data_IF_383237887586
#
_entry.id   IF_383237887586
#
_cell.length_a   1.000
_cell.length_b   1.000
_cell.length_c   1.000
_cell.angle_alpha   90.00
_cell.angle_beta   90.00
_cell.angle_gamma   90.00
#
_symmetry.space_group_name_H-M   'P 1'
#
loop_
_entity.id
_entity.type
_entity.pdbx_description
1 polymer ?
#
# COMPACT_ATOMS: atom_id res chain seq x y z
N UNK A 1 -23.14 13.56 3.60
CA UNK A 1 -22.14 12.71 4.57
C UNK A 1 -20.85 13.71 3.82
N UNK A 2 -20.25 13.50 5.26
CA UNK A 2 -18.42 13.86 5.72
C UNK A 2 -18.03 12.86 4.49
N UNK A 3 -16.56 13.30 3.71
CA UNK A 3 -15.58 12.55 3.39
C UNK A 3 -14.76 12.10 3.58
N UNK A 4 -14.49 10.84 3.99
CA UNK A 4 -13.57 10.02 5.11
C UNK A 4 -12.08 11.07 5.14
N UNK A 5 -11.53 10.77 6.47
CA UNK A 5 -9.62 11.15 6.49
C UNK A 5 -9.07 10.20 5.75
N UNK A 6 -8.03 10.14 5.33
CA UNK A 6 -7.09 9.05 5.06
C UNK A 6 -5.82 9.09 5.18
N UNK A 7 -5.55 8.61 6.10
CA UNK A 7 -3.88 8.72 6.10
C UNK A 7 -2.66 8.13 5.31
N UNK A 8 -1.60 8.81 4.86
CA UNK A 8 -0.74 8.90 4.07
C UNK A 8 0.52 8.42 4.76
N UNK A 9 1.26 7.90 4.49
CA UNK A 9 3.20 8.71 4.81
C UNK A 9 3.82 9.06 3.93
N UNK A 10 4.68 10.43 4.15
CA UNK A 10 5.72 10.94 3.11
C UNK A 10 7.15 10.23 3.20
N UNK A 11 7.18 10.29 1.65
CA UNK A 11 9.15 10.35 1.66
C UNK A 11 9.91 11.06 1.97
N UNK A 12 10.48 11.11 2.85
CA UNK A 12 11.48 12.14 3.34
C UNK A 12 12.91 11.83 2.68
N UNK A 13 13.16 12.61 1.43
CA UNK A 13 14.31 12.56 0.65
C UNK A 13 14.44 14.27 0.55
N UNK A 14 16.06 13.83 -0.43
CA UNK A 14 16.90 15.29 -1.05
C UNK A 14 16.20 15.42 -2.09
N UNK A 15 15.61 16.88 -2.26
CA UNK A 15 15.22 17.50 -3.70
C UNK A 15 15.90 18.75 -4.10
N UNK A 16 16.02 18.71 -5.46
CA UNK A 16 16.25 20.34 -5.57
C UNK A 16 15.61 20.74 -6.42
N UNK A 17 15.28 22.01 -6.46
CA UNK A 17 14.27 22.99 -7.35
C UNK A 17 15.03 24.49 -7.41
N UNK A 18 14.02 25.49 -8.29
CA UNK A 18 14.92 26.52 -8.83
C UNK A 18 15.34 27.48 -7.53
N UNK A 19 16.70 27.66 -7.00
CA UNK A 19 17.05 28.58 -5.85
C UNK A 19 16.83 27.65 -4.38
N UNK A 20 17.09 26.20 -4.23
CA UNK A 20 16.50 25.42 -3.22
C UNK A 20 17.10 24.24 -4.01
N UNK A 21 18.70 24.32 -3.47
CA UNK A 21 19.60 23.38 -4.23
C UNK A 21 19.66 22.00 -2.86
N UNK A 22 18.87 20.80 -3.11
CA UNK A 22 19.53 19.71 -2.15
C UNK A 22 18.84 19.70 -1.00
N UNK A 23 17.96 20.50 -1.10
CA UNK A 23 16.55 20.35 0.46
C UNK A 23 16.64 19.30 0.20
N UNK A 24 15.69 18.81 2.24
CA UNK A 24 15.60 17.91 2.87
C UNK A 24 13.84 17.91 2.72
N UNK A 25 13.16 17.52 1.60
CA UNK A 25 11.91 17.60 1.68
C UNK A 25 10.84 15.95 2.04
N UNK A 26 9.65 16.47 2.75
CA UNK A 26 8.73 15.36 2.76
C UNK A 26 7.45 15.35 1.95
N UNK A 27 7.81 14.65 0.84
CA UNK A 27 7.22 14.49 -0.19
C UNK A 27 6.28 13.23 -0.94
N UNK A 28 4.73 12.85 -1.47
CA UNK A 28 4.64 11.89 -1.87
C UNK A 28 4.12 12.64 -3.11
N UNK A 29 4.16 11.15 -3.99
CA UNK A 29 3.31 11.26 -5.72
C UNK A 29 1.96 12.04 -5.75
N UNK A 30 1.47 13.04 -6.18
CA UNK A 30 0.32 13.67 -6.43
C UNK A 30 -0.82 12.10 -6.81
N UNK A 31 -0.61 11.46 -7.99
CA UNK A 31 -1.53 10.50 -8.30
C UNK A 31 -1.79 9.63 -7.11
N UNK A 32 -1.44 9.61 -6.17
CA UNK A 32 -1.55 8.65 -4.92
C UNK A 32 -2.76 9.38 -4.22
N UNK A 33 -2.46 11.15 -3.87
CA UNK A 33 -3.56 12.07 -3.45
C UNK A 33 -4.66 12.14 -4.52
N UNK A 34 -4.61 12.14 -5.63
CA UNK A 34 -5.39 12.37 -6.71
C UNK A 34 -6.31 11.23 -6.89
N UNK A 35 -6.08 10.18 -6.95
CA UNK A 35 -6.94 9.08 -6.50
C UNK A 35 -7.66 8.73 -5.30
N UNK A 36 -7.13 8.88 -4.22
CA UNK A 36 -7.72 8.91 -3.05
C UNK A 36 -9.20 10.60 -3.07
N UNK A 37 -8.83 10.91 -3.44
CA UNK A 37 -10.00 12.13 -3.50
C UNK A 37 -11.05 11.99 -4.68
N UNK A 38 -10.48 11.54 -5.99
CA UNK A 38 -11.56 10.95 -7.07
C UNK A 38 -12.24 9.92 -6.46
N UNK A 39 -11.52 8.77 -5.38
CA UNK A 39 -12.72 7.95 -4.83
C UNK A 39 -13.53 8.64 -3.90
N UNK A 40 -13.53 10.16 -3.58
CA UNK A 40 -13.81 10.67 -2.32
C UNK A 40 -14.03 10.63 -1.13
N UNK A 41 -12.60 10.26 -1.17
CA UNK A 41 -11.54 10.37 0.87
C UNK A 41 -10.97 11.45 0.36
N UNK A 42 -10.30 12.57 1.37
CA UNK A 42 -9.39 12.91 2.26
C UNK A 42 -7.71 12.93 2.49
N UNK A 43 -6.84 13.16 2.15
CA UNK A 43 -5.73 12.68 2.38
C UNK A 43 -5.50 13.50 3.37
N UNK A 44 -4.86 12.93 4.26
CA UNK A 44 -4.05 13.51 5.75
C UNK A 44 -2.33 12.69 5.90
N UNK A 45 -1.42 13.71 5.53
CA UNK A 45 -0.05 13.51 4.91
C UNK A 45 0.44 13.34 6.56
N UNK A 46 1.01 12.45 6.56
CA UNK A 46 2.19 12.29 8.00
C UNK A 46 3.27 12.07 7.49
N UNK A 47 4.40 13.16 8.41
CA UNK A 47 5.63 13.04 7.76
C UNK A 47 6.80 11.93 8.97
N UNK A 48 7.37 11.30 7.89
CA UNK A 48 8.20 10.15 7.93
C UNK A 48 9.52 10.24 9.26
N UNK A 49 9.18 10.77 10.37
CA UNK A 49 10.11 11.17 11.64
C UNK A 49 9.64 10.00 12.91
N UNK A 50 10.71 10.21 13.84
CA UNK A 50 10.87 9.23 15.33
C UNK A 50 9.15 10.37 15.91
N UNK A 51 9.24 11.29 16.01
CA UNK A 51 7.85 12.19 16.42
C UNK A 51 6.53 11.42 16.13
N UNK A 52 6.55 11.35 14.49
CA UNK A 52 5.41 10.92 14.07
C UNK A 52 5.41 9.66 14.48
N UNK A 53 6.27 8.58 14.59
CA UNK A 53 6.26 7.36 14.76
C UNK A 53 5.29 7.17 15.91
N UNK A 54 6.07 7.99 16.95
CA UNK A 54 5.84 7.90 18.69
C UNK A 54 4.00 8.01 18.86
N UNK A 55 3.73 8.96 18.01
CA UNK A 55 1.97 9.39 18.13
C UNK A 55 1.33 8.60 16.75
N UNK A 56 1.72 7.58 16.23
CA UNK A 56 0.99 7.34 15.52
C UNK A 56 -0.32 6.61 15.86
N UNK A 57 -0.52 5.56 16.42
CA UNK A 57 -1.56 5.42 17.32
C UNK A 57 -2.68 6.88 17.73
N UNK A 58 -2.40 7.82 17.83
CA UNK A 58 -3.02 9.16 17.82
C UNK A 58 -3.51 9.76 16.54
N UNK A 59 -2.57 9.69 15.14
CA UNK A 59 -3.08 9.44 13.85
C UNK A 59 -3.96 8.63 13.70
N UNK A 60 -3.96 7.57 13.87
CA UNK A 60 -4.79 6.30 13.51
C UNK A 60 -6.45 6.67 14.18
N UNK A 61 -6.45 7.58 15.29
CA UNK A 61 -7.63 7.55 16.14
C UNK A 61 -8.50 8.81 15.51
N UNK A 62 -7.63 9.79 15.02
CA UNK A 62 -8.27 10.87 14.23
C UNK A 62 -8.47 10.46 12.25
N UNK A 63 -8.08 9.68 11.72
CA UNK A 63 -8.51 8.96 10.40
C UNK A 63 -9.42 7.82 10.39
N UNK A 64 -9.84 7.85 8.69
CA UNK A 64 -10.98 6.78 9.03
C UNK A 64 -10.38 5.27 8.33
N UNK A 65 -9.44 5.47 7.56
CA UNK A 65 -8.55 4.42 6.75
C UNK A 65 -7.27 4.72 6.80
N UNK A 66 -6.18 3.97 6.33
CA UNK A 66 -4.84 4.13 6.53
C UNK A 66 -4.47 3.56 4.54
N UNK A 67 -4.10 4.32 4.05
CA UNK A 67 -3.43 4.07 2.65
C UNK A 67 -1.59 4.26 2.71
N UNK A 68 -1.29 2.85 2.48
CA UNK A 68 0.33 2.47 2.11
C UNK A 68 0.90 2.87 0.70
N UNK A 69 1.53 3.79 0.58
CA UNK A 69 1.80 4.08 -1.15
C UNK A 69 2.64 3.35 -1.22
N UNK A 70 3.10 3.24 -2.91
CA UNK A 70 4.58 2.59 -3.11
C UNK A 70 5.61 3.64 -2.88
N UNK A 71 6.47 2.80 -3.58
CA UNK A 71 7.93 4.22 -3.15
C UNK A 71 9.50 2.62 -2.99
N UNK A 72 10.06 3.27 -2.53
CA UNK A 72 11.55 2.21 -2.01
C UNK A 72 11.61 1.29 -1.66
N UNK A 73 12.42 0.23 -1.86
CA UNK A 73 12.33 -1.00 -1.18
C UNK A 73 12.35 -1.02 0.63
N UNK A 74 11.21 -1.96 0.57
CA UNK A 74 11.43 -2.37 2.15
C UNK A 74 12.47 -2.65 3.13
N UNK A 75 13.34 -2.40 4.46
CA UNK A 75 14.37 -2.94 4.79
C UNK A 75 14.41 -4.06 5.17
N UNK A 76 15.13 -4.84 4.53
CA UNK A 76 14.85 -6.71 4.21
C UNK A 76 14.97 -6.99 6.36
N UNK A 77 15.65 -6.22 7.31
CA UNK A 77 15.70 -6.49 8.44
C UNK A 77 14.69 -6.92 9.02
N UNK A 78 13.41 -5.74 8.26
CA UNK A 78 12.42 -5.46 9.43
C UNK A 78 11.29 -7.09 8.91
N UNK A 79 11.63 -7.94 8.07
CA UNK A 79 11.52 -9.03 8.29
C UNK A 79 12.28 -10.93 8.23
N UNK A 80 13.08 -9.98 8.63
CA UNK A 80 14.63 -10.56 9.21
C UNK A 80 15.57 -11.29 8.18
N UNK A 81 15.79 -10.61 7.10
CA UNK A 81 16.34 -11.26 5.95
C UNK A 81 17.71 -9.92 6.27
N UNK A 82 18.72 -10.57 5.58
CA UNK A 82 20.36 -9.85 5.36
C UNK A 82 19.97 -9.02 3.72
N UNK A 83 19.84 -7.76 3.30
CA UNK A 83 19.75 -6.96 2.55
C UNK A 83 20.21 -7.54 1.18
N UNK A 84 19.53 -7.66 -0.48
CA UNK A 84 20.10 -8.16 -0.74
C UNK A 84 21.05 -7.30 -1.83
N UNK A 85 21.97 -7.58 -2.64
CA UNK A 85 22.76 -6.00 -3.60
C UNK A 85 21.54 -5.58 -4.99
N UNK A 86 20.63 -5.75 -4.92
CA UNK A 86 19.62 -5.07 -5.77
C UNK A 86 18.82 -4.24 -5.56
N UNK A 87 18.33 -4.12 -3.68
CA UNK A 87 17.87 -3.42 -3.13
C UNK A 87 18.33 -1.60 -2.69
N UNK A 88 17.17 -1.18 -3.27
CA UNK A 88 17.15 0.40 -3.09
C UNK A 88 17.33 0.67 -1.50
N UNK A 89 18.95 1.37 -1.36
CA UNK A 89 19.18 2.23 0.03
C UNK A 89 17.40 2.45 1.09
N UNK A 90 16.73 1.94 1.93
CA UNK A 90 16.00 2.13 2.71
C UNK A 90 15.44 2.97 3.57
N UNK A 91 14.06 3.46 3.31
CA UNK A 91 13.64 4.45 4.27
C UNK A 91 12.67 4.34 5.43
N UNK A 92 14.01 4.13 6.13
CA UNK A 92 13.66 3.07 7.70
C UNK A 92 12.69 3.77 8.56
N UNK A 93 12.50 5.24 8.61
CA UNK A 93 11.66 6.05 9.27
C UNK A 93 10.31 5.78 8.77
N UNK A 94 10.46 5.99 7.55
CA UNK A 94 8.89 5.38 6.67
C UNK A 94 8.43 4.12 7.04
N UNK A 95 9.49 2.96 7.01
CA UNK A 95 9.02 1.65 7.15
C UNK A 95 8.64 1.21 8.76
N UNK A 96 8.78 1.92 9.38
CA UNK A 96 8.40 1.95 10.85
C UNK A 96 7.45 2.55 11.34
N UNK A 97 7.55 3.53 10.36
CA UNK A 97 5.70 4.47 10.58
C UNK A 97 4.55 3.98 10.17
N UNK A 98 4.95 3.53 8.65
CA UNK A 98 3.49 2.59 8.18
C UNK A 98 3.55 1.16 8.43
N UNK A 99 4.74 0.33 9.01
CA UNK A 99 3.96 -0.81 9.71
C UNK A 99 2.99 -0.53 10.90
N UNK A 100 3.91 1.18 11.70
CA UNK A 100 2.53 1.22 12.87
C UNK A 100 1.46 1.74 12.56
N UNK A 101 2.04 2.43 11.63
CA UNK A 101 0.37 2.93 11.01
C UNK A 101 -0.94 1.78 10.69
N UNK A 102 -0.30 0.57 9.97
CA UNK A 102 -1.03 -0.24 9.32
C UNK A 102 -1.15 -1.50 10.60
N UNK A 103 -0.43 -1.80 11.44
CA UNK A 103 -0.98 -2.43 12.55
C UNK A 103 -1.86 -1.42 13.39
N UNK A 104 -1.89 -0.42 13.73
CA UNK A 104 -2.78 0.33 14.95
C UNK A 104 -4.16 0.65 14.06
N UNK A 105 -4.24 0.86 12.45
CA UNK A 105 -5.34 0.92 11.89
C UNK A 105 -6.09 -1.01 11.88
N UNK A 106 -4.77 -1.85 12.06
CA UNK A 106 -6.11 -3.61 11.80
C UNK A 106 -6.57 -3.41 13.19
N UNK A 107 -5.74 -3.13 14.40
CA UNK A 107 -6.48 -2.97 15.36
C UNK A 107 -7.29 -2.56 16.03
N UNK A 108 -7.63 -1.24 15.51
CA UNK A 108 -8.30 -0.55 15.43
C UNK A 108 -9.86 -0.89 14.55
N UNK A 109 -10.02 -1.98 14.03
CA UNK A 109 -10.75 -2.47 13.12
C UNK A 109 -10.65 -1.16 11.56
N UNK A 110 -10.16 -0.49 11.39
CA UNK A 110 -9.98 1.19 10.16
C UNK A 110 -9.39 0.07 8.63
N UNK A 111 -9.92 0.40 7.70
CA UNK A 111 -9.60 -0.14 6.86
C UNK A 111 -8.26 0.14 5.74
N UNK A 112 -7.52 -0.85 5.59
CA UNK A 112 -6.09 -0.86 4.99
C UNK A 112 -5.75 -0.80 3.44
N UNK A 113 -5.48 -0.05 2.60
CA UNK A 113 -4.98 -0.32 1.23
C UNK A 113 -3.66 -0.35 1.12
N UNK A 114 -3.13 -1.03 0.48
CA UNK A 114 -1.58 -0.42 -0.09
C UNK A 114 -1.30 -1.14 -1.46
N UNK A 115 -0.75 -0.28 -1.80
CA UNK A 115 -0.35 0.16 -3.33
C UNK A 115 1.31 -0.16 -3.23
N UNK A 116 1.57 -1.35 -3.91
CA UNK A 116 2.79 -1.91 -4.27
C UNK A 116 3.56 -1.77 -3.21
N UNK A 117 4.45 -1.51 -3.44
CA UNK A 117 5.53 -1.42 -1.58
C UNK A 117 4.76 -1.59 -0.55
N UNK A 118 3.43 -0.76 -0.86
CA UNK A 118 2.18 -0.47 0.68
C UNK A 118 1.94 -1.99 0.76
N UNK A 119 1.96 -2.61 -0.16
CA UNK A 119 1.15 -4.15 0.25
C UNK A 119 2.09 -5.37 0.71
N UNK A 120 3.58 -4.78 0.52
CA UNK A 120 4.82 -5.45 0.84
C UNK A 120 4.52 -4.97 2.52
N UNK A 121 4.57 -3.97 2.56
CA UNK A 121 4.72 -3.56 4.18
C UNK A 121 3.27 -4.17 4.65
N UNK A 122 2.28 -4.35 4.03
CA UNK A 122 0.99 -4.75 5.09
C UNK A 122 1.83 -6.30 4.86
N UNK A 123 1.82 -7.07 4.23
CA UNK A 123 2.50 -8.68 4.85
C UNK A 123 3.55 -8.60 5.23
N UNK A 124 4.64 -7.67 5.54
CA UNK A 124 5.82 -7.38 7.08
C UNK A 124 5.22 -7.27 7.84
N UNK A 125 4.01 -6.50 8.17
CA UNK A 125 3.59 -5.76 9.52
C UNK A 125 2.78 -6.77 10.13
N UNK A 126 2.39 -8.12 9.12
CA UNK A 126 1.70 -9.38 9.37
C UNK A 126 2.56 -10.46 9.86
N UNK A 127 4.09 -10.17 9.62
CA UNK A 127 4.99 -11.22 9.65
C UNK A 127 5.16 -12.27 8.38
N UNK A 128 4.88 -11.30 7.37
CA UNK A 128 5.46 -12.23 6.24
C UNK A 128 6.76 -11.88 5.41
N UNK A 129 7.28 -12.68 4.36
CA UNK A 129 8.44 -12.06 3.98
C UNK A 129 8.03 -11.88 2.55
N UNK A 130 9.61 -10.81 2.00
CA UNK A 130 9.90 -10.80 0.78
C UNK A 130 10.49 -11.56 0.18
N UNK A 131 10.05 -11.78 -1.55
CA UNK A 131 11.34 -12.17 -2.16
C UNK A 131 11.98 -10.63 -2.75
N UNK A 132 13.27 -10.58 -2.63
CA UNK A 132 14.17 -8.95 -2.99
C UNK A 132 14.26 -9.39 -4.40
N UNK A 133 14.76 -9.88 -4.70
CA UNK A 133 14.76 -9.28 -6.58
C UNK A 133 14.18 -10.73 -7.04
N UNK A 134 12.82 -10.02 -8.27
CA UNK A 134 12.68 -11.42 -8.83
C UNK A 134 13.75 -11.70 -10.22
N UNK A 135 14.42 -11.00 -10.37
CA UNK A 135 15.33 -11.49 -11.10
C UNK A 135 16.55 -13.08 -11.01
N UNK A 136 16.38 -13.27 -9.85
CA UNK A 136 16.84 -14.07 -9.05
C UNK A 136 15.81 -15.59 -8.88
N UNK A 137 14.25 -15.19 -9.48
CA UNK A 137 13.25 -16.26 -9.20
C UNK A 137 12.57 -16.60 -10.10
N UNK A 138 12.29 -15.86 -11.30
CA UNK A 138 11.42 -15.74 -12.15
C UNK A 138 12.50 -15.35 -13.42
N UNK A 139 12.19 -16.70 -14.56
CA UNK A 139 12.30 -16.47 -16.39
C UNK A 139 11.97 -14.97 -16.79
N UNK A 140 11.24 -13.80 -16.60
CA UNK A 140 10.72 -12.90 -17.58
C UNK A 140 10.44 -12.22 -16.06
N UNK A 141 11.63 -11.91 -15.78
CA UNK A 141 11.55 -10.28 -14.68
C UNK A 141 11.13 -9.28 -14.98
N UNK A 142 11.77 -9.13 -16.83
CA UNK A 142 11.12 -7.69 -17.61
C UNK A 142 9.46 -7.57 -17.60
N UNK A 143 8.45 -8.50 -17.07
CA UNK A 143 7.55 -8.64 -16.84
C UNK A 143 7.04 -7.61 -15.62
N UNK A 144 7.67 -7.55 -15.06
CA UNK A 144 7.41 -7.05 -13.90
C UNK A 144 8.28 -4.93 -13.61
N UNK A 145 9.38 -5.63 -14.23
CA UNK A 145 10.34 -3.93 -14.17
C UNK A 145 11.14 -3.99 -15.42
N UNK A 146 11.07 -3.02 -16.29
CA UNK A 146 12.75 -3.00 -17.01
C UNK A 146 13.36 -1.49 -17.42
N UNK A 147 13.02 -0.97 -16.08
CA UNK A 147 13.84 0.25 -16.11
C UNK A 147 12.72 1.71 -16.49
N UNK A 148 11.25 1.09 -17.00
CA UNK A 148 10.00 2.18 -16.82
C UNK A 148 8.74 1.42 -16.08
N UNK A 149 7.48 1.82 -15.95
CA UNK A 149 6.39 1.21 -16.34
C UNK A 149 6.47 0.15 -17.54
N UNK A 150 6.01 -1.31 -16.97
CA UNK A 150 5.48 -2.22 -18.31
C UNK A 150 3.87 -2.64 -17.66
N UNK A 151 3.21 -2.97 -19.03
CA UNK A 151 2.00 -3.63 -18.47
C UNK A 151 1.93 -4.99 -18.47
N UNK A 152 1.48 -5.97 -17.79
CA UNK A 152 1.05 -6.94 -17.41
C UNK A 152 -0.59 -7.06 -17.03
N UNK A 153 -0.82 -8.84 -17.44
CA UNK A 153 -2.01 -9.56 -17.48
C UNK A 153 -2.01 -9.94 -15.68
N UNK A 154 -2.56 -9.61 -14.87
CA UNK A 154 -3.08 -10.28 -13.58
C UNK A 154 -4.54 -10.95 -14.07
N UNK A 155 -4.43 -11.87 -12.79
CA UNK A 155 -5.78 -12.81 -12.75
C UNK A 155 -6.34 -12.95 -11.31
N UNK A 156 -7.41 -12.70 -11.26
CA UNK A 156 -7.87 -12.42 -9.88
C UNK A 156 -8.38 -13.76 -9.38
N UNK A 157 -8.36 -14.39 -8.41
CA UNK A 157 -8.79 -15.66 -7.54
C UNK A 157 -10.47 -15.00 -7.56
N UNK A 158 -11.18 -15.72 -8.09
CA UNK A 158 -12.66 -15.89 -7.68
C UNK A 158 -13.24 -16.11 -6.16
N UNK A 159 -14.41 -15.39 -5.91
CA UNK A 159 -14.87 -15.36 -4.51
C UNK A 159 -14.18 -13.96 -3.63
N UNK A 160 -12.90 -13.48 -4.02
CA UNK A 160 -12.07 -12.33 -3.56
C UNK A 160 -12.98 -10.81 -3.70
N UNK A 161 -12.41 -10.02 -2.33
CA UNK A 161 -12.99 -8.67 -2.79
C UNK A 161 -12.25 -7.81 -4.40
N UNK A 162 -10.72 -8.28 -4.27
CA UNK A 162 -10.10 -7.66 -5.80
C UNK A 162 -11.11 -8.37 -6.78
N UNK A 163 -11.07 -9.54 -7.09
CA UNK A 163 -11.88 -9.91 -8.03
C UNK A 163 -13.27 -9.72 -8.02
N UNK A 164 -14.40 -8.84 -7.09
CA UNK A 164 -15.60 -8.53 -7.04
C UNK A 164 -15.42 -6.99 -7.48
N UNK A 165 -14.37 -6.72 -7.00
CA UNK A 165 -14.60 -4.93 -7.46
C UNK A 165 -13.51 -4.75 -8.73
N UNK A 166 -12.78 -5.51 -9.51
CA UNK A 166 -12.00 -5.55 -10.80
C UNK A 166 -12.36 -6.42 -11.57
N UNK A 167 -13.27 -7.62 -11.62
CA UNK A 167 -13.04 -8.72 -12.85
C UNK A 167 -11.73 -9.70 -12.11
N UNK A 168 -12.13 -10.73 -13.43
CA UNK A 168 -11.18 -12.17 -13.31
C UNK A 168 -9.76 -11.78 -13.91
N UNK A 169 -9.67 -10.80 -14.93
CA UNK A 169 -8.22 -10.06 -15.37
C UNK A 169 -8.40 -8.88 -15.89
N UNK A 170 -6.88 -8.55 -15.40
CA UNK A 170 -7.16 -6.92 -15.86
C UNK A 170 -5.52 -6.67 -16.25
N UNK A 171 -5.21 -5.79 -17.13
CA UNK A 171 -4.01 -5.33 -17.98
C UNK A 171 -3.96 -3.92 -16.83
N UNK A 172 -2.35 -4.63 -15.97
CA UNK A 172 -1.74 -3.30 -15.09
C UNK A 172 -0.74 -2.96 -15.23
N UNK A 173 -0.36 -1.67 -14.81
CA UNK A 173 0.49 -0.87 -14.94
C UNK A 173 1.67 -1.35 -13.73
N UNK A 174 2.75 -1.72 -13.81
CA UNK A 174 3.63 -2.61 -12.84
C UNK A 174 5.21 -1.59 -12.98
N UNK A 175 5.47 -1.42 -11.85
CA UNK A 175 7.03 -0.89 -11.29
C UNK A 175 7.68 -1.83 -9.92
N UNK A 176 7.71 -2.74 -10.16
CA UNK A 176 8.60 -3.50 -8.64
C UNK A 176 9.54 -4.55 -9.11
N UNK A 177 10.61 -4.64 -8.45
CA UNK A 177 11.34 -6.07 -8.70
C UNK A 177 11.53 -7.22 -7.06
N UNK A 178 10.49 -6.44 -6.26
CA UNK A 178 10.25 -7.13 -5.18
C UNK A 178 9.04 -7.72 -5.33
N UNK A 179 8.37 -9.10 -4.43
CA UNK A 179 7.32 -9.76 -4.18
C UNK A 179 6.78 -9.92 -3.05
N UNK A 180 5.60 -10.52 -2.72
CA UNK A 180 5.44 -11.47 -1.40
C UNK A 180 6.50 -12.85 -1.71
N UNK A 181 7.15 -13.37 -0.78
CA UNK A 181 7.61 -14.31 -0.63
C UNK A 181 6.90 -15.48 0.00
N UNK A 182 6.51 -15.26 1.60
CA UNK A 182 5.23 -15.69 2.68
C UNK A 182 4.25 -15.07 2.69
N UNK A 183 3.27 -15.42 2.75
CA UNK A 183 2.07 -14.56 3.28
C UNK A 183 2.13 -14.28 4.77
N UNK A 184 1.74 -13.08 5.34
CA UNK A 184 1.42 -12.58 6.61
C UNK A 184 0.38 -13.32 7.11
N UNK A 185 0.51 -13.26 8.49
CA UNK A 185 -0.56 -13.98 9.49
C UNK A 185 -2.05 -13.12 8.88
N UNK A 186 -3.20 -14.06 8.37
CA UNK A 186 -4.46 -14.00 8.11
C UNK A 186 -4.56 -13.03 6.83
N UNK A 187 -3.29 -13.32 5.56
CA UNK A 187 -3.90 -12.67 4.67
C UNK A 187 -4.00 -14.02 3.80
N UNK A 188 -3.94 -14.07 2.55
CA UNK A 188 -4.47 -14.94 1.26
C UNK A 188 -3.70 -14.01 0.14
N UNK A 189 -3.44 -14.73 -0.73
CA UNK A 189 -3.04 -14.01 -2.46
C UNK A 189 -4.75 -13.80 -3.00
N UNK A 190 -4.72 -13.12 -3.76
CA UNK A 190 -6.00 -13.02 -4.67
C UNK A 190 -5.75 -12.39 -5.80
N UNK A 191 -4.78 -12.89 -6.03
CA UNK A 191 -4.20 -12.31 -7.62
C UNK A 191 -3.17 -12.68 -7.75
N UNK A 192 -2.22 -13.31 -9.20
CA UNK A 192 -0.93 -13.73 -9.66
C UNK A 192 -1.14 -13.23 -11.19
N UNK A 193 0.27 -12.62 -11.38
CA UNK A 193 0.97 -12.77 -12.38
C UNK A 193 0.49 -14.04 -13.45
N UNK A 194 1.42 -14.34 -14.23
CA UNK A 194 1.41 -15.22 -15.61
C UNK A 194 2.43 -16.51 -15.20
N UNK A 195 3.46 -15.94 -14.43
CA UNK A 195 4.83 -16.07 -13.91
C UNK A 195 4.36 -17.17 -12.41
N UNK A 196 3.45 -16.49 -11.66
CA UNK A 196 2.78 -17.23 -10.55
C UNK A 196 2.89 -15.93 -9.39
N UNK A 197 3.72 -14.75 -9.57
CA UNK A 197 3.88 -14.27 -8.68
C UNK A 197 2.55 -13.21 -8.18
N UNK A 198 2.85 -12.96 -6.89
CA UNK A 198 1.62 -12.73 -6.04
C UNK A 198 1.03 -11.30 -6.37
N UNK A 199 0.33 -10.43 -6.87
CA UNK A 199 -0.22 -9.54 -7.16
C UNK A 199 -0.97 -8.51 -6.82
N UNK A 200 -1.47 -9.54 -6.01
CA UNK A 200 -2.76 -9.02 -4.53
C UNK A 200 -2.72 -9.96 -3.68
N UNK A 201 -3.28 -9.26 -2.25
CA UNK A 201 -3.35 -10.07 -1.19
C UNK A 201 -4.63 -9.00 -0.17
N UNK A 202 -5.53 -9.78 0.24
CA UNK A 202 -6.11 -9.27 1.36
C UNK A 202 -6.53 -10.30 2.16
N UNK A 203 -7.06 -9.58 3.29
CA UNK A 203 -7.57 -10.47 4.75
C UNK A 203 -8.09 -11.63 4.56
N UNK A 204 -8.63 -12.96 5.38
CA UNK A 204 -9.43 -14.00 5.37
C UNK A 204 -10.63 -13.76 5.96
N UNK A 205 -10.69 -12.42 6.67
CA UNK A 205 -11.60 -11.93 7.41
C UNK A 205 -12.62 -10.98 6.90
N UNK A 206 -13.46 -10.09 7.30
CA UNK A 206 -14.73 -9.43 6.37
C UNK A 206 -13.94 -7.88 6.39
N UNK A 207 -12.83 -7.53 7.25
CA UNK A 207 -11.96 -6.47 7.60
C UNK A 207 -11.64 -5.74 5.85
N UNK A 208 -11.48 -4.72 5.88
CA UNK A 208 -10.70 -4.23 4.51
C UNK A 208 -9.20 -4.07 4.83
N UNK A 209 -8.32 -5.44 4.08
CA UNK A 209 -7.35 -5.17 4.59
C UNK A 209 -7.18 -5.76 3.23
N UNK A 210 -6.39 -5.22 1.96
CA UNK A 210 -6.01 -5.33 0.48
C UNK A 210 -4.85 -4.64 0.19
N UNK A 211 -4.19 -5.28 -0.39
CA UNK A 211 -2.71 -4.79 -1.11
C UNK A 211 -2.82 -5.32 -2.65
N UNK A 212 -2.38 -4.58 -3.78
CA UNK A 212 -1.89 -4.26 -5.04
C UNK A 212 -0.46 -4.11 -5.22
N UNK A 213 -0.04 -4.97 -5.87
CA UNK A 213 1.20 -4.97 -6.34
C UNK A 213 2.03 -3.61 -7.10
N UNK A 214 0.50 -3.78 -8.58
CA UNK A 214 0.55 -2.76 -9.64
C UNK A 214 0.71 -1.56 -8.95
N UNK A 215 0.27 -0.31 -9.87
CA UNK A 215 -0.07 1.12 -9.59
C UNK A 215 -1.42 1.56 -10.27
N UNK A 216 -2.25 1.93 -9.71
CA UNK A 216 -3.51 2.06 -9.94
C UNK A 216 -3.89 3.17 -10.06
N UNK A 217 -2.91 4.13 -9.62
CA UNK A 217 -2.75 5.88 -9.64
C UNK A 217 -2.32 5.83 -11.24
N UNK A 218 -2.00 5.31 -11.64
CA UNK A 218 -1.40 5.15 -13.16
C UNK A 218 -2.23 5.18 -13.89
N UNK A 219 -3.59 4.62 -13.97
CA UNK A 219 -4.70 4.30 -14.82
C UNK A 219 -5.57 4.02 -13.92
N UNK A 220 -6.73 4.77 -13.01
CA UNK A 220 -7.69 4.82 -12.17
C UNK A 220 -8.27 4.11 -12.85
N UNK A 221 -9.02 4.94 -14.17
CA UNK A 221 -10.63 3.93 -14.42
C UNK A 221 -10.22 2.28 -15.21
N UNK A 222 -9.34 2.18 -15.29
CA UNK A 222 -8.98 0.88 -15.79
C UNK A 222 -8.60 -0.42 -14.84
N UNK A 223 -7.78 0.02 -13.49
CA UNK A 223 -6.97 -0.61 -13.16
C UNK A 223 -7.13 -0.75 -11.43
N UNK A 224 -7.99 0.34 -11.30
CA UNK A 224 -8.02 0.29 -9.70
C UNK A 224 -8.97 1.38 -9.15
N UNK A 225 -9.42 2.06 -9.50
CA UNK A 225 -10.39 3.42 -8.85
C UNK A 225 -11.51 2.32 -8.33
N UNK A 226 -12.03 1.45 -8.95
CA UNK A 226 -13.08 0.69 -7.97
C UNK A 226 -12.85 -0.21 -6.81
N UNK A 227 -11.56 -0.46 -6.68
CA UNK A 227 -11.34 -0.66 -4.94
C UNK A 227 -10.94 0.42 -4.29
N UNK A 228 -10.37 1.55 -4.44
CA UNK A 228 -9.92 2.75 -3.85
C UNK A 228 -11.89 2.99 -3.71
N UNK A 229 -12.46 3.38 -4.45
CA UNK A 229 -14.33 3.52 -4.14
C UNK A 229 -14.66 2.65 -2.91
N UNK A 230 -14.01 1.14 -3.30
CA UNK A 230 -14.67 0.10 -1.94
C UNK A 230 -13.88 0.45 -0.56
N UNK A 231 -12.61 0.85 -0.71
CA UNK A 231 -11.63 1.37 0.47
C UNK A 231 -12.54 2.47 1.04
N UNK A 232 -12.75 3.35 0.52
CA UNK A 232 -13.19 5.10 0.99
C UNK A 232 -14.91 4.44 1.56
N UNK A 233 -15.54 3.57 0.54
CA UNK A 233 -16.81 3.20 1.10
C UNK A 233 -16.17 2.68 2.60
N UNK A 234 -15.47 1.79 2.77
CA UNK A 234 -15.62 0.84 4.05
C UNK A 234 -14.91 1.86 5.15
N UNK A 235 -14.21 2.67 5.08
CA UNK A 235 -13.72 3.89 6.45
C UNK A 235 -14.81 4.57 6.27
N UNK A 236 -15.40 5.07 5.71
CA UNK A 236 -16.78 5.91 5.64
C UNK A 236 -17.96 5.32 7.09
N UNK A 237 -18.03 3.58 7.15
CA UNK A 237 -19.08 3.19 7.47
C UNK A 237 -17.92 2.82 9.08
N UNK A 238 -16.77 2.87 9.53
CA UNK A 238 -16.19 3.40 10.21
C UNK A 238 -16.43 3.76 11.54
N UNK A 239 -16.35 5.44 10.41
CA UNK A 239 -16.52 6.77 11.13
C UNK A 239 -18.11 6.77 12.05
N UNK A 240 -19.23 6.23 11.08
CA UNK A 240 -20.70 6.01 11.75
C UNK A 240 -20.90 5.00 12.98
N UNK A 241 -20.12 4.21 13.35
CA UNK A 241 -19.89 3.13 14.25
C UNK A 241 -19.63 4.00 15.33
N UNK A 242 -18.33 4.49 15.26
CA UNK A 242 -17.52 5.45 16.14
C UNK A 242 -18.69 6.41 16.73
N UNK A 243 -19.46 7.29 15.92
CA UNK A 243 -20.08 8.01 16.36
C UNK A 243 -21.37 7.93 17.39
N UNK A 244 -22.04 6.56 16.91
CA UNK A 244 -23.28 6.11 16.99
C UNK A 244 -22.97 5.43 18.92
N UNK A 245 -21.92 5.15 19.69
CA UNK A 245 -21.94 5.10 20.88
C UNK A 245 -21.55 6.18 21.53
N UNK A 246 -21.54 7.46 21.54
CA UNK A 246 -21.19 8.56 22.22
C UNK A 246 -22.68 9.45 22.47
N UNK A 247 -23.98 9.05 21.87
CA UNK A 247 -25.11 9.32 22.15
C UNK A 247 -26.19 8.65 22.92
N UNK A 248 -25.67 7.95 23.94
CA UNK A 248 -26.52 7.60 25.09
C UNK A 248 -26.13 7.79 26.63
#
# INVERSE_FOLDING_TARGET
MTRPLIAMALDRRLTSSEGWPDELTDALFAPYIDLIEAAGGVAVLAASTDATLAEAHRIVELVDGVVVAGGRDVDARTYGHDPHPANDPPLRARDRLEIALTLKAIDSGKPVLGICRGMQIINVALGGTLEQHLADRVDEPDMHLNGQFVDHYVNTIPGTRVWRDLGSSLNVPSHHHQAVATLGRGLRATAHAGDGVVEAIECTGSRFIVGVQWHPERRPASTGLSIVESFVTASRRTSAVVHGHQEV
#
